data_IF_845806638080
#
_entry.id   IF_845806638080
#
_cell.length_a   1.000
_cell.length_b   1.000
_cell.length_c   1.000
_cell.angle_alpha   90.00
_cell.angle_beta   90.00
_cell.angle_gamma   90.00
#
_symmetry.space_group_name_H-M   'P 1'
#
loop_
_entity.id
_entity.type
_entity.pdbx_description
1 polymer ?
#
# COMPACT_ATOMS: atom_id res chain seq x y z
N UNK A 1 -18.93 3.03 -10.66
CA UNK A 1 -17.68 3.49 -10.18
C UNK A 1 -16.87 3.01 -9.23
N UNK A 2 -15.90 3.37 -9.52
CA UNK A 2 -15.08 2.70 -8.77
C UNK A 2 -14.53 3.06 -7.59
N UNK A 3 -14.83 2.44 -6.60
CA UNK A 3 -14.64 2.26 -5.01
C UNK A 3 -13.34 2.15 -4.31
N UNK A 4 -12.12 3.21 -4.45
CA UNK A 4 -11.40 2.52 -3.76
C UNK A 4 -11.01 3.63 -2.35
N UNK A 5 -10.76 3.05 -1.31
CA UNK A 5 -10.53 2.98 -0.06
C UNK A 5 -9.25 3.05 0.71
N UNK A 6 -9.07 3.61 1.69
CA UNK A 6 -8.01 3.01 2.94
C UNK A 6 -8.65 2.82 3.93
N UNK A 7 -8.52 1.87 4.52
CA UNK A 7 -9.49 1.42 6.14
C UNK A 7 -8.30 1.11 7.17
N UNK A 8 -7.92 1.94 8.42
CA UNK A 8 -7.79 1.12 9.35
C UNK A 8 -8.51 -0.22 10.28
N UNK A 9 -8.22 -1.17 10.11
CA UNK A 9 -8.85 -2.23 11.58
C UNK A 9 -8.32 -1.63 12.72
N UNK A 10 -9.68 -1.83 13.80
CA UNK A 10 -9.36 -1.42 15.24
C UNK A 10 -9.02 -3.01 15.84
N UNK A 11 -9.48 -3.66 15.03
CA UNK A 11 -10.02 -5.32 15.69
C UNK A 11 -8.17 -6.10 15.32
N UNK A 12 -7.29 -5.43 15.01
CA UNK A 12 -5.86 -5.76 14.52
C UNK A 12 -4.69 -4.59 14.84
N UNK A 13 -4.23 -4.90 16.27
CA UNK A 13 -3.16 -4.48 16.59
C UNK A 13 -2.12 -3.83 15.72
N UNK A 14 -1.73 -4.67 14.42
CA UNK A 14 -0.21 -5.01 14.12
C UNK A 14 -1.59 -4.25 12.20
N UNK A 15 -2.27 -4.15 12.54
CA UNK A 15 -3.17 -3.88 10.51
C UNK A 15 -3.59 -2.08 10.79
N UNK A 16 -2.24 -1.64 9.75
CA UNK A 16 -2.33 -0.10 9.87
C UNK A 16 -3.56 0.52 8.92
N UNK A 17 -3.19 -0.33 7.85
CA UNK A 17 -4.29 -0.07 6.33
C UNK A 17 -4.55 -1.18 5.46
N UNK A 18 -5.99 -1.26 4.85
CA UNK A 18 -6.28 -1.89 4.30
C UNK A 18 -6.39 -1.30 2.61
N UNK A 19 -5.74 -1.70 1.76
CA UNK A 19 -5.85 -1.23 0.28
C UNK A 19 -7.32 -1.80 -0.02
N UNK A 20 -8.46 -1.72 -0.74
CA UNK A 20 -9.63 -2.21 -0.57
C UNK A 20 -9.81 -1.64 -2.05
N UNK A 21 -10.07 -2.56 -3.40
CA UNK A 21 -10.89 -2.05 -4.80
C UNK A 21 -11.92 -2.56 -4.84
N UNK A 22 -12.89 -2.02 -5.41
CA UNK A 22 -14.74 -2.69 -5.48
C UNK A 22 -14.68 -3.60 -4.28
N UNK A 23 -14.37 -3.32 -3.03
CA UNK A 23 -15.08 -4.12 -1.35
C UNK A 23 -13.64 -4.74 -1.84
N UNK A 24 -12.78 -5.74 -2.73
CA UNK A 24 -12.35 -6.60 -2.75
C UNK A 24 -10.50 -6.29 -1.87
N UNK A 25 -10.01 -6.79 -0.80
CA UNK A 25 -8.95 -6.31 -0.25
C UNK A 25 -7.55 -6.79 -1.55
N UNK A 26 -7.10 -5.93 -1.77
CA UNK A 26 -5.91 -6.13 -2.76
C UNK A 26 -4.64 -6.01 -1.97
N UNK A 27 -4.53 -5.74 -1.15
CA UNK A 27 -3.48 -5.32 -0.24
C UNK A 27 -3.86 -4.92 1.55
N UNK A 28 -2.29 -4.67 2.33
CA UNK A 28 -2.25 -4.08 3.27
C UNK A 28 -1.40 -3.87 3.92
N UNK A 29 -1.08 -2.88 4.54
CA UNK A 29 0.11 -2.47 5.04
C UNK A 29 0.47 -2.94 6.66
N UNK A 30 1.08 -3.84 6.98
CA UNK A 30 0.71 -4.47 8.65
C UNK A 30 2.24 -4.38 9.41
N UNK A 31 2.38 -4.20 10.76
CA UNK A 31 3.40 -4.30 11.09
C UNK A 31 3.61 -5.60 11.49
N UNK A 32 5.22 -6.00 10.89
CA UNK A 32 5.62 -7.33 11.36
C UNK A 32 5.72 -7.83 12.56
N UNK A 33 5.67 -8.98 12.87
CA UNK A 33 5.89 -10.07 14.10
C UNK A 33 6.47 -9.35 15.20
N UNK A 34 7.46 -9.21 14.66
CA UNK A 34 8.99 -8.35 15.47
C UNK A 34 9.09 -7.40 15.65
N UNK A 35 7.93 -6.39 15.54
CA UNK A 35 7.69 -5.20 15.74
C UNK A 35 8.74 -4.53 15.11
N UNK A 36 9.77 -4.52 14.52
CA UNK A 36 10.88 -3.71 14.19
C UNK A 36 10.60 -3.54 12.34
N UNK A 37 9.98 -3.85 12.01
CA UNK A 37 9.20 -3.64 10.39
C UNK A 37 8.15 -4.01 10.20
N UNK A 38 7.69 -2.50 9.36
CA UNK A 38 6.13 -2.43 8.62
C UNK A 38 6.57 -2.89 6.87
N UNK A 39 5.47 -3.95 6.56
CA UNK A 39 5.47 -4.63 5.69
C UNK A 39 4.18 -3.98 4.58
N UNK A 40 4.19 -3.75 3.54
CA UNK A 40 3.35 -3.45 2.55
C UNK A 40 3.45 -4.59 1.45
N UNK A 41 2.18 -5.24 1.80
CA UNK A 41 1.41 -6.62 1.37
C UNK A 41 0.75 -6.34 0.28
N UNK A 42 0.76 -6.61 -1.52
CA UNK A 42 0.00 -6.49 -2.75
C UNK A 42 -0.80 -7.98 -3.16
N UNK A 43 -1.48 -7.87 -3.55
CA UNK A 43 -2.20 -9.24 -3.58
C UNK A 43 -2.60 -8.85 -5.35
N UNK A 44 -1.83 -9.12 -6.11
CA UNK A 44 -2.25 -9.07 -7.47
C UNK A 44 -3.20 -10.07 -7.90
N UNK A 45 -3.21 -11.41 -7.42
CA UNK A 45 -3.74 -12.48 -7.50
C UNK A 45 -3.82 -13.56 -6.63
N UNK A 46 -4.37 -14.60 -6.42
CA UNK A 46 -4.25 -15.01 -5.10
C UNK A 46 -3.27 -16.25 -4.81
N UNK A 47 -2.44 -16.39 -5.91
CA UNK A 47 -0.77 -16.89 -5.77
C UNK A 47 0.14 -16.09 -5.81
N UNK A 48 0.16 -14.64 -5.59
CA UNK A 48 1.00 -13.84 -6.05
C UNK A 48 1.17 -12.63 -4.88
N UNK A 49 2.58 -12.53 -4.24
CA UNK A 49 2.11 -11.42 -2.79
C UNK A 49 3.31 -10.82 -2.92
N UNK A 50 3.26 -9.62 -3.19
CA UNK A 50 4.42 -8.68 -3.07
C UNK A 50 4.66 -8.00 -1.70
N UNK A 51 6.07 -8.50 -1.39
CA UNK A 51 6.25 -8.00 0.00
C UNK A 51 7.65 -6.78 0.00
N UNK A 52 7.09 -5.70 0.78
CA UNK A 52 8.24 -4.53 0.81
C UNK A 52 8.77 -4.11 2.23
N UNK A 53 9.94 -3.65 2.41
CA UNK A 53 10.42 -3.35 3.57
C UNK A 53 9.87 -1.82 3.63
N UNK A 54 9.79 -1.70 4.65
CA UNK A 54 9.47 -0.19 5.04
C UNK A 54 10.39 1.34 4.75
N UNK A 55 11.62 1.03 4.77
CA UNK A 55 12.88 1.69 4.04
C UNK A 55 13.08 2.28 2.99
N UNK A 56 12.97 0.88 2.17
CA UNK A 56 13.01 0.40 0.58
C UNK A 56 11.65 1.01 0.27
N UNK A 57 10.58 0.92 0.95
CA UNK A 57 9.53 1.54 0.33
C UNK A 57 8.98 2.82 0.46
N UNK A 58 9.19 3.69 1.49
CA UNK A 58 9.52 4.74 1.43
C UNK A 58 10.39 5.53 0.54
N UNK A 59 11.62 4.86 0.34
CA UNK A 59 12.30 5.63 -0.61
C UNK A 59 11.77 6.06 -2.37
N UNK A 60 11.40 4.37 -2.19
CA UNK A 60 10.52 4.62 -3.87
C UNK A 60 9.13 5.01 -3.96
N UNK A 61 8.48 5.08 -2.57
CA UNK A 61 7.13 6.24 -2.78
C UNK A 61 7.70 7.85 -2.69
N UNK A 62 9.14 8.34 -2.22
CA UNK A 62 9.38 9.45 -2.29
C UNK A 62 10.28 10.16 -4.11
N UNK A 63 10.75 9.35 -4.38
CA UNK A 63 10.90 8.90 -5.55
C UNK A 63 9.60 9.23 -6.85
N UNK A 64 8.79 8.14 -6.75
CA UNK A 64 7.68 8.45 -7.09
C UNK A 64 6.74 9.84 -7.31
N UNK A 65 6.75 10.21 -6.36
CA UNK A 65 5.83 11.30 -5.84
C UNK A 65 6.86 12.34 -6.64
N UNK A 66 8.06 12.70 -6.43
CA UNK A 66 9.17 13.55 -6.99
C UNK A 66 8.98 13.81 -8.84
N UNK A 67 8.92 12.42 -9.09
CA UNK A 67 8.74 11.98 -10.48
C UNK A 67 7.23 12.75 -10.61
N UNK A 68 6.00 12.55 -10.03
CA UNK A 68 4.81 12.99 -10.37
C UNK A 68 5.01 14.73 -10.74
N UNK A 69 5.20 14.86 -9.34
CA UNK A 69 5.02 16.23 -9.48
C UNK A 69 6.13 17.22 -10.52
N UNK A 70 6.91 16.10 -11.14
CA UNK A 70 7.69 16.91 -12.43
C UNK A 70 6.87 16.82 -13.85
N UNK A 71 5.94 15.55 -13.89
CA UNK A 71 5.29 15.49 -14.94
C UNK A 71 4.41 16.75 -14.91
N UNK A 72 3.77 16.69 -16.38
CA UNK A 72 2.77 17.61 -17.25
C UNK A 72 1.70 17.16 -16.75
N UNK A 73 0.23 17.97 -16.58
CA UNK A 73 -0.76 16.97 -16.88
C UNK A 73 -1.15 16.45 -17.88
N UNK A 74 -1.67 15.37 -17.94
CA UNK A 74 -2.16 14.53 -19.32
C UNK A 74 -3.42 16.13 -19.53
N UNK A 75 -3.05 16.70 -20.38
CA UNK A 75 -3.86 17.44 -21.43
C UNK A 75 -5.11 16.46 -21.98
N UNK A 76 -6.46 17.12 -21.26
CA UNK A 76 -7.54 16.51 -21.78
C UNK A 76 -7.79 16.29 -23.77
#
# INVERSE_FOLDING_TARGET
MLEYSVGSSLDRDDLYAELLFNRVQWGEISLAEDKKSLNMIIYPNSNSIFEFKYDELLLLLEKAKKHLLSLEPLSE
#
